data_IF_914273924628
#
_entry.id   IF_914273924628
#
_cell.length_a   1.000
_cell.length_b   1.000
_cell.length_c   1.000
_cell.angle_alpha   90.00
_cell.angle_beta   90.00
_cell.angle_gamma   90.00
#
_symmetry.space_group_name_H-M   'P 1'
#
loop_
_entity.id
_entity.type
_entity.pdbx_description
1 polymer ?
#
# COMPACT_ATOMS: atom_id res chain seq x y z
N UNK A 1 4.78 -5.61 -28.90
CA UNK A 1 5.43 -5.18 -27.25
C UNK A 1 5.04 -4.08 -26.63
N UNK A 2 4.42 -4.18 -25.71
CA UNK A 2 4.29 -3.21 -24.22
C UNK A 2 6.20 -2.96 -23.39
N UNK A 3 6.53 -1.89 -23.27
CA UNK A 3 7.24 -1.48 -22.55
C UNK A 3 6.90 -0.67 -21.41
N UNK A 4 7.65 -0.80 -20.17
CA UNK A 4 7.13 -0.19 -18.71
C UNK A 4 8.47 0.77 -18.59
N UNK A 5 8.56 1.61 -17.94
CA UNK A 5 9.42 2.47 -17.62
C UNK A 5 9.03 2.61 -15.97
N UNK A 6 10.13 2.49 -14.96
CA UNK A 6 9.96 2.52 -13.86
C UNK A 6 10.68 4.19 -13.40
N UNK A 7 10.19 4.76 -13.51
CA UNK A 7 11.28 6.09 -12.62
C UNK A 7 10.94 6.57 -11.70
N UNK A 8 12.39 6.94 -10.88
CA UNK A 8 12.50 6.93 -8.88
C UNK A 8 12.16 5.88 -8.26
N UNK A 9 12.78 5.15 -8.58
CA UNK A 9 13.32 3.69 -7.88
C UNK A 9 14.65 3.75 -6.43
N UNK A 10 13.88 4.26 -5.38
CA UNK A 10 15.12 4.30 -4.67
C UNK A 10 16.24 2.87 -4.82
N UNK A 11 17.33 3.81 -4.29
CA UNK A 11 18.68 3.37 -4.60
C UNK A 11 18.76 2.07 -4.46
N UNK A 12 18.40 1.73 -2.59
CA UNK A 12 18.58 0.62 -1.48
C UNK A 12 17.32 -0.37 -2.62
N UNK A 13 15.84 -0.08 -3.27
CA UNK A 13 15.40 -1.19 -4.04
C UNK A 13 15.85 -1.56 -4.76
N UNK A 14 16.41 -0.33 -6.08
CA UNK A 14 17.44 -1.15 -7.40
C UNK A 14 18.21 -2.29 -7.02
N UNK A 15 19.14 -2.00 -5.46
CA UNK A 15 20.45 -2.47 -5.22
C UNK A 15 19.96 -4.01 -4.64
N UNK A 16 18.95 -4.39 -4.44
CA UNK A 16 18.16 -5.50 -3.78
C UNK A 16 17.66 -6.07 -5.18
N UNK A 17 16.92 -5.22 -6.34
CA UNK A 17 16.20 -5.89 -7.14
C UNK A 17 17.49 -6.27 -7.82
N UNK A 18 18.88 -5.91 -8.47
CA UNK A 18 20.16 -6.27 -8.91
C UNK A 18 20.49 -7.84 -8.06
N UNK A 19 20.84 -7.06 -7.07
CA UNK A 19 21.21 -8.68 -5.86
C UNK A 19 20.52 -9.68 -6.72
N UNK A 20 19.59 -9.83 -6.29
CA UNK A 20 18.19 -11.06 -6.67
C UNK A 20 18.37 -11.62 -7.97
N UNK A 21 19.15 -10.50 -9.26
CA UNK A 21 18.61 -10.94 -10.22
C UNK A 21 20.45 -11.65 -10.65
N UNK A 22 21.61 -11.09 -9.96
CA UNK A 22 22.36 -11.77 -9.94
C UNK A 22 22.21 -13.27 -9.29
N UNK A 23 21.87 -13.14 -8.06
CA UNK A 23 21.29 -14.88 -7.43
C UNK A 23 20.19 -15.92 -8.46
N UNK A 24 19.86 -15.38 -9.26
CA UNK A 24 18.84 -16.15 -9.92
C UNK A 24 19.86 -16.28 -11.48
N UNK A 25 20.84 -15.53 -11.92
CA UNK A 25 21.27 -15.70 -13.01
C UNK A 25 20.65 -15.32 -14.04
N UNK A 26 20.13 -14.54 -13.52
CA UNK A 26 18.59 -13.51 -14.88
C UNK A 26 18.77 -12.21 -14.92
N UNK A 27 19.00 -11.83 -16.26
CA UNK A 27 18.84 -10.49 -16.31
C UNK A 27 18.27 -9.36 -15.55
N UNK A 28 18.58 -8.03 -15.43
CA UNK A 28 17.15 -7.18 -14.26
C UNK A 28 16.02 -7.39 -15.01
N UNK A 29 15.51 -7.03 -16.26
CA UNK A 29 14.62 -7.41 -16.70
C UNK A 29 13.70 -8.36 -16.65
N UNK A 30 14.43 -9.52 -16.70
CA UNK A 30 13.92 -10.62 -16.01
C UNK A 30 13.47 -11.39 -15.16
N UNK A 31 14.27 -10.76 -14.00
CA UNK A 31 13.62 -10.36 -12.46
C UNK A 31 12.70 -9.49 -12.01
N UNK A 32 12.71 -8.25 -13.10
CA UNK A 32 11.46 -7.18 -12.50
C UNK A 32 9.98 -8.28 -13.20
N UNK A 33 10.00 -8.94 -14.33
CA UNK A 33 9.17 -9.87 -14.81
C UNK A 33 8.72 -10.58 -13.70
N UNK A 34 9.41 -11.08 -13.32
CA UNK A 34 9.19 -12.46 -12.06
C UNK A 34 8.78 -12.33 -10.95
N UNK A 35 9.24 -10.94 -10.56
CA UNK A 35 8.43 -10.25 -9.58
C UNK A 35 7.28 -9.66 -9.53
N UNK A 36 6.65 -9.38 -10.76
CA UNK A 36 5.33 -9.30 -11.17
C UNK A 36 4.39 -9.91 -11.83
N UNK A 37 5.71 -11.03 -12.02
CA UNK A 37 4.15 -12.67 -12.18
C UNK A 37 4.14 -12.72 -10.83
N UNK A 38 4.89 -12.97 -9.82
CA UNK A 38 4.84 -13.46 -8.47
C UNK A 38 3.60 -12.52 -7.97
N UNK A 39 3.60 -11.53 -7.90
CA UNK A 39 2.56 -10.74 -7.26
C UNK A 39 1.24 -10.96 -8.09
N UNK A 40 1.18 -10.93 -9.21
CA UNK A 40 -0.26 -11.13 -10.24
C UNK A 40 -0.92 -12.26 -9.84
N UNK A 41 0.20 -13.40 -9.44
CA UNK A 41 -0.23 -15.05 -8.85
C UNK A 41 -0.52 -15.18 -7.52
N UNK A 42 -0.13 -14.18 -6.61
CA UNK A 42 -0.41 -14.45 -4.92
C UNK A 42 -1.09 -13.90 -4.48
N UNK A 43 -1.93 -12.85 -5.52
CA UNK A 43 -3.16 -11.59 -5.82
C UNK A 43 -2.78 -10.27 -5.01
N UNK A 44 -1.82 -10.06 -5.31
CA UNK A 44 -0.90 -8.99 -5.14
C UNK A 44 -0.87 -8.29 -3.93
N UNK A 45 0.00 -6.91 -3.64
CA UNK A 45 -0.51 -6.27 -2.65
C UNK A 45 -1.96 -6.06 -2.12
N UNK A 46 -3.04 -6.50 -1.57
CA UNK A 46 -4.38 -6.20 -1.62
C UNK A 46 -4.18 -4.29 -1.24
N UNK A 47 -4.08 -3.72 -2.85
CA UNK A 47 -4.32 -1.98 -2.25
C UNK A 47 -5.37 -2.01 -1.79
N UNK A 48 -5.03 -0.87 -0.66
CA UNK A 48 -6.45 -0.50 0.20
C UNK A 48 -7.90 -0.28 -0.95
N UNK A 49 -8.46 -1.70 -1.16
CA UNK A 49 -10.18 -1.12 -1.26
C UNK A 49 -10.23 -0.62 -2.42
N UNK A 50 -10.25 -0.99 -4.05
CA UNK A 50 -10.83 -0.47 -4.81
C UNK A 50 -12.23 -1.25 -5.24
N UNK A 51 -13.15 -0.53 -5.05
CA UNK A 51 -14.70 -1.31 -6.05
C UNK A 51 -14.65 -2.31 -6.68
N UNK A 52 -13.79 -2.79 -7.25
CA UNK A 52 -13.88 -3.59 -8.46
C UNK A 52 -13.14 -5.06 -7.79
N UNK A 53 -12.21 -4.69 -6.77
CA UNK A 53 -11.49 -6.03 -5.88
C UNK A 53 -12.17 -6.20 -4.61
N UNK A 54 -13.29 -5.71 -4.14
CA UNK A 54 -13.90 -5.90 -2.79
C UNK A 54 -15.02 -5.40 -2.50
N UNK A 55 -16.03 -6.84 -3.09
CA UNK A 55 -17.29 -7.00 -2.85
C UNK A 55 -18.06 -6.03 -1.65
N UNK A 56 -17.29 -5.73 -0.51
CA UNK A 56 -17.92 -5.18 0.84
C UNK A 56 -17.30 -3.52 0.87
N UNK A 57 -16.71 -3.37 -0.51
CA UNK A 57 -16.38 -2.00 -0.54
C UNK A 57 -17.04 -0.87 -0.42
N UNK A 58 -18.53 -1.34 -0.98
CA UNK A 58 -20.04 -0.09 -1.24
C UNK A 58 -20.19 -0.30 0.59
N UNK A 59 -20.70 -1.73 1.25
CA UNK A 59 -20.63 -1.67 2.34
C UNK A 59 -19.99 -0.87 3.24
N UNK A 60 -18.60 -0.71 3.24
CA UNK A 60 -17.75 0.44 3.92
C UNK A 60 -17.59 1.16 3.98
N UNK A 61 -18.06 1.61 2.42
CA UNK A 61 -18.15 3.35 1.86
C UNK A 61 -19.45 4.10 2.86
N UNK A 62 -20.38 3.21 2.61
CA UNK A 62 -21.63 3.48 3.51
C UNK A 62 -21.86 3.51 4.60
N UNK A 63 -21.10 3.08 5.23
CA UNK A 63 -20.15 3.52 6.64
C UNK A 63 -19.48 4.50 7.49
N UNK A 64 -19.00 4.82 6.17
CA UNK A 64 -17.50 6.02 6.57
C UNK A 64 -18.25 7.22 7.14
N UNK A 65 -19.60 8.02 6.38
CA UNK A 65 -20.18 8.68 7.19
C UNK A 65 -20.53 8.85 8.66
N UNK A 66 -21.02 7.69 9.23
CA UNK A 66 -21.43 6.90 10.68
C UNK A 66 -20.37 7.00 11.66
N UNK A 67 -19.18 6.84 10.70
CA UNK A 67 -17.90 6.55 11.64
C UNK A 67 -17.63 8.01 11.47
N UNK A 68 -17.49 9.02 10.49
CA UNK A 68 -17.05 10.35 10.89
C UNK A 68 -17.81 11.37 11.74
N UNK A 69 -19.44 10.81 11.72
CA UNK A 69 -20.55 11.64 12.59
C UNK A 69 -19.91 11.00 14.04
N UNK A 70 -19.40 10.07 14.66
CA UNK A 70 -19.08 9.14 15.50
C UNK A 70 -17.45 9.70 16.04
N UNK A 71 -16.47 10.11 15.25
CA UNK A 71 -15.58 10.45 15.83
C UNK A 71 -15.79 12.03 16.36
N UNK A 72 -16.54 12.91 15.51
CA UNK A 72 -16.68 14.25 15.93
C UNK A 72 -17.46 14.24 16.88
N UNK A 73 -18.13 13.33 17.57
CA UNK A 73 -19.10 13.49 19.01
C UNK A 73 -18.23 13.51 19.75
N UNK A 74 -17.05 12.46 19.26
CA UNK A 74 -16.32 11.77 20.50
C UNK A 74 -15.40 12.75 20.94
N UNK A 75 -15.09 13.53 20.37
CA UNK A 75 -14.13 14.93 19.58
C UNK A 75 -14.92 15.93 20.40
N UNK A 76 -16.36 15.68 20.59
CA UNK A 76 -16.99 17.11 21.48
C UNK A 76 -16.92 16.92 22.67
N UNK A 77 -16.97 15.05 23.37
CA UNK A 77 -17.28 15.42 24.31
C UNK A 77 -16.09 14.71 24.96
N UNK A 78 -14.77 15.04 24.35
CA UNK A 78 -13.49 14.90 24.72
C UNK A 78 -13.41 16.07 25.13
N UNK A 79 -12.71 16.53 26.41
CA UNK A 79 -11.99 17.84 26.74
C UNK A 79 -10.81 17.79 25.79
N UNK A 80 -10.87 19.17 24.77
CA UNK A 80 -9.73 19.02 24.24
C UNK A 80 -7.85 19.24 24.84
N UNK A 81 -8.18 19.15 26.02
CA UNK A 81 -6.92 19.00 27.18
C UNK A 81 -6.28 18.18 27.11
N UNK A 82 -6.37 17.04 26.22
CA UNK A 82 -5.25 16.62 26.57
C UNK A 82 -4.06 17.06 26.05
N UNK A 83 -3.60 17.83 26.91
CA UNK A 83 -1.92 17.70 26.38
C UNK A 83 -1.28 16.07 26.36
N UNK A 84 -0.82 16.52 24.76
CA UNK A 84 0.00 14.98 24.52
C UNK A 84 1.26 15.09 25.39
N UNK A 85 1.58 14.41 26.04
CA UNK A 85 2.96 14.62 27.37
C UNK A 85 3.87 14.45 26.30
N UNK A 86 4.60 15.43 25.91
CA UNK A 86 5.77 15.57 24.96
C UNK A 86 6.28 15.91 26.36
N UNK A 87 6.53 14.90 27.16
CA UNK A 87 7.26 15.30 28.18
C UNK A 87 8.62 14.22 28.36
N UNK A 88 9.56 14.73 27.75
CA UNK A 88 10.95 14.50 28.23
C UNK A 88 11.58 13.28 27.86
#
# INVERSE_FOLDING_TARGET
MANLTINDIPDDLMAKIQKLAKNNNCSLSEQVIVALEIILREGGPKYIVSPDTDPSWEDRRKMIPELIARIERINEELPTDIEWLDSV
#
